data_IF_993153495939
#
_entry.id   IF_993153495939
#
_cell.length_a   1.000
_cell.length_b   1.000
_cell.length_c   1.000
_cell.angle_alpha   90.00
_cell.angle_beta   90.00
_cell.angle_gamma   90.00
#
_symmetry.space_group_name_H-M   'P 1'
#
loop_
_entity.id
_entity.type
_entity.pdbx_description
1 polymer ?
#
# COMPACT_ATOMS: atom_id res chain seq x y z
N UNK A 1 5.93 37.51 -6.44
CA UNK A 1 6.07 36.34 -7.02
C UNK A 1 5.01 35.09 -7.19
N UNK A 2 4.61 35.00 -8.12
CA UNK A 2 2.85 34.33 -8.34
C UNK A 2 3.46 32.74 -8.42
N UNK A 3 3.04 31.78 -7.55
CA UNK A 3 2.84 30.46 -7.36
C UNK A 3 3.08 29.77 -8.31
N UNK A 4 4.10 28.92 -8.49
CA UNK A 4 4.25 28.12 -9.13
C UNK A 4 2.86 27.31 -10.21
N UNK A 5 3.54 27.63 -11.56
CA UNK A 5 2.81 26.83 -12.80
C UNK A 5 3.06 25.61 -12.37
N UNK A 6 2.49 24.55 -11.74
CA UNK A 6 1.90 23.34 -11.67
C UNK A 6 1.53 22.88 -12.94
N UNK A 7 1.54 22.95 -14.45
CA UNK A 7 1.19 23.40 -15.55
C UNK A 7 1.44 21.75 -16.27
N UNK A 8 1.44 20.58 -15.72
CA UNK A 8 0.95 19.03 -15.82
C UNK A 8 2.07 18.07 -14.92
N UNK A 9 1.52 18.14 -13.69
CA UNK A 9 1.70 17.54 -12.35
C UNK A 9 -0.06 17.16 -12.47
N UNK A 10 -0.39 15.90 -12.35
CA UNK A 10 -1.42 15.54 -11.71
C UNK A 10 -1.71 15.87 -10.17
N UNK A 11 -2.71 16.47 -9.95
CA UNK A 11 -3.12 17.18 -8.98
C UNK A 11 -3.30 16.35 -7.56
N UNK A 12 -3.69 14.89 -7.54
CA UNK A 12 -3.92 13.37 -7.06
C UNK A 12 -2.85 13.35 -6.39
N UNK A 13 -1.68 12.69 -7.23
CA UNK A 13 -0.56 12.64 -7.54
C UNK A 13 0.33 13.33 -6.57
N UNK A 14 0.25 14.86 -6.94
CA UNK A 14 0.74 15.28 -5.69
C UNK A 14 0.65 15.39 -4.22
N UNK A 15 -1.04 15.39 -4.30
CA UNK A 15 -1.73 15.25 -3.02
C UNK A 15 -1.43 13.51 -2.15
N UNK A 16 -0.85 12.51 -3.14
CA UNK A 16 -0.70 10.91 -2.50
C UNK A 16 0.84 11.35 -2.02
N UNK A 17 2.27 11.71 -2.57
CA UNK A 17 2.93 12.31 -2.44
C UNK A 17 3.22 12.98 -0.84
N UNK A 18 2.72 13.90 -0.68
CA UNK A 18 2.21 15.00 0.33
C UNK A 18 1.85 13.99 1.25
N UNK A 19 1.00 13.55 1.16
CA UNK A 19 -0.29 12.22 2.69
C UNK A 19 1.14 11.59 2.51
N UNK A 20 1.87 10.88 1.89
CA UNK A 20 2.74 9.82 2.42
C UNK A 20 4.03 10.16 2.90
N UNK A 21 4.19 11.97 2.80
CA UNK A 21 5.12 12.40 3.80
C UNK A 21 4.83 12.82 5.17
N UNK A 22 3.48 12.79 5.32
CA UNK A 22 2.76 12.67 6.63
C UNK A 22 2.72 11.88 7.57
N UNK A 23 2.60 10.64 7.06
CA UNK A 23 2.78 8.82 7.06
C UNK A 23 3.51 8.59 8.08
N UNK A 24 5.14 9.71 7.32
CA UNK A 24 6.21 9.11 7.73
C UNK A 24 6.48 9.42 9.62
N UNK A 25 7.27 8.48 9.95
CA UNK A 25 7.96 8.73 11.66
C UNK A 25 9.16 9.22 11.15
N UNK A 26 9.72 9.22 10.78
CA UNK A 26 11.20 9.93 10.15
C UNK A 26 11.25 11.44 9.57
N UNK A 27 10.35 11.44 9.23
CA UNK A 27 10.54 13.06 9.18
C UNK A 27 10.22 14.30 9.60
N UNK A 28 10.62 15.30 9.25
CA UNK A 28 10.86 16.60 10.26
C UNK A 28 9.43 17.04 10.17
N UNK A 29 9.36 17.70 12.05
CA UNK A 29 7.91 18.33 12.22
C UNK A 29 7.84 19.56 10.88
N UNK A 30 8.95 20.42 10.27
CA UNK A 30 8.74 21.26 9.20
C UNK A 30 8.63 20.87 7.90
N UNK A 31 8.72 19.76 7.81
CA UNK A 31 8.12 18.99 6.37
C UNK A 31 7.15 18.37 6.29
N UNK A 32 6.16 18.32 7.36
CA UNK A 32 5.12 17.36 7.69
C UNK A 32 4.57 19.14 7.80
N UNK A 33 4.72 20.01 8.23
CA UNK A 33 3.83 21.16 8.15
C UNK A 33 3.85 21.81 6.81
N UNK A 34 4.95 21.91 6.40
CA UNK A 34 4.87 22.41 5.04
C UNK A 34 4.26 21.52 3.77
N UNK A 35 3.93 19.95 4.03
CA UNK A 35 3.06 19.19 3.26
C UNK A 35 1.62 19.49 3.32
N UNK A 36 1.33 19.50 5.07
CA UNK A 36 -0.18 19.67 5.46
C UNK A 36 -0.59 21.40 4.74
N UNK A 37 0.21 22.31 4.69
CA UNK A 37 -0.05 23.74 4.32
C UNK A 37 -0.53 23.30 2.17
N UNK A 38 0.58 22.70 1.59
CA UNK A 38 0.55 22.05 0.27
C UNK A 38 -0.70 21.79 0.14
N UNK A 39 -1.28 20.86 1.09
CA UNK A 39 -2.44 19.93 0.55
C UNK A 39 -3.75 20.59 0.67
N UNK A 40 -3.62 21.42 1.78
CA UNK A 40 -4.63 23.22 2.02
C UNK A 40 -4.65 23.63 0.78
N UNK A 41 -3.92 24.22 0.17
CA UNK A 41 -3.33 25.27 -0.83
C UNK A 41 -4.00 24.92 -2.58
N UNK A 42 -3.99 23.12 -2.54
CA UNK A 42 -4.35 22.32 -3.51
C UNK A 42 -6.24 22.06 -3.54
N UNK A 43 -6.61 23.02 -2.55
CA UNK A 43 -7.87 22.04 -1.92
C UNK A 43 -8.38 20.71 -1.94
N UNK A 44 -6.92 19.84 -2.06
CA UNK A 44 -6.82 18.27 -1.51
C UNK A 44 -7.27 18.03 -0.09
N UNK A 45 -7.72 18.93 0.60
CA UNK A 45 -8.15 18.40 2.21
C UNK A 45 -9.43 17.43 1.59
N UNK A 46 -10.25 17.52 0.86
CA UNK A 46 -11.45 17.13 0.45
C UNK A 46 -11.13 16.29 0.09
N UNK A 47 -10.41 15.73 -0.82
CA UNK A 47 -10.67 14.35 -1.98
C UNK A 47 -10.19 13.18 -1.56
N UNK A 48 -10.51 13.32 0.74
CA UNK A 48 -10.25 12.21 1.32
C UNK A 48 -11.44 11.28 1.36
N UNK A 49 -12.62 12.32 0.61
CA UNK A 49 -13.97 11.90 1.34
C UNK A 49 -14.90 11.11 -0.03
N UNK A 50 -13.87 10.67 -1.45
CA UNK A 50 -14.51 10.06 -2.45
C UNK A 50 -13.38 8.83 -2.42
N UNK A 51 -13.90 7.57 -1.74
CA UNK A 51 -13.04 6.52 -2.03
C UNK A 51 -13.18 5.32 -3.14
N UNK A 52 -14.03 5.92 -4.38
CA UNK A 52 -14.24 5.43 -5.47
C UNK A 52 -13.40 5.64 -6.72
N UNK A 53 -12.63 6.07 -6.69
CA UNK A 53 -11.14 6.71 -7.89
C UNK A 53 -10.02 6.82 -7.23
N UNK A 54 -9.38 5.65 -8.06
CA UNK A 54 -8.01 5.47 -8.12
C UNK A 54 -6.82 4.91 -6.95
N UNK A 55 -6.98 3.61 -6.44
CA UNK A 55 -5.92 2.89 -6.57
C UNK A 55 -4.66 3.73 -5.13
N UNK A 56 -4.97 3.19 -4.39
CA UNK A 56 -4.20 2.17 -2.69
C UNK A 56 -4.85 2.48 -2.13
N UNK A 57 -5.32 1.42 -1.73
CA UNK A 57 -5.86 1.22 -0.20
C UNK A 57 -4.36 0.48 0.78
N UNK A 58 -3.56 1.39 0.60
CA UNK A 58 -2.59 1.50 1.56
C UNK A 58 -3.07 1.29 3.07
N UNK A 59 -3.59 0.82 3.74
CA UNK A 59 -4.55 0.65 5.05
C UNK A 59 -4.20 -0.82 5.19
N UNK A 60 -4.12 -1.61 4.26
CA UNK A 60 -4.23 -2.97 4.62
C UNK A 60 -2.73 -3.31 5.29
N UNK A 61 -2.80 -4.19 6.68
CA UNK A 61 -1.79 -4.18 7.25
C UNK A 61 -0.50 -4.33 6.95
N UNK A 62 0.35 -4.30 7.50
CA UNK A 62 1.87 -5.14 6.85
C UNK A 62 1.35 -6.29 7.33
N UNK A 63 1.02 -6.78 8.29
CA UNK A 63 0.60 -8.18 8.87
C UNK A 63 -0.49 -8.76 7.30
N UNK A 64 -1.21 -8.75 6.72
CA UNK A 64 -1.95 -8.75 6.25
C UNK A 64 -1.25 -8.69 4.45
N UNK A 65 -0.46 -7.64 4.26
CA UNK A 65 0.52 -8.31 2.87
C UNK A 65 1.40 -9.02 3.25
N UNK A 66 2.00 -9.55 4.50
CA UNK A 66 2.89 -10.56 4.71
C UNK A 66 2.02 -11.79 4.50
N UNK A 67 1.31 -12.07 4.83
CA UNK A 67 0.48 -13.13 5.04
C UNK A 67 0.13 -13.75 3.45
N UNK A 68 -0.71 -12.92 2.84
CA UNK A 68 -0.54 -12.90 1.15
C UNK A 68 0.33 -13.72 0.35
N UNK A 69 2.05 -12.78 0.72
CA UNK A 69 3.10 -12.94 0.29
C UNK A 69 3.53 -14.55 0.12
N UNK A 70 3.32 -14.82 1.41
CA UNK A 70 4.08 -16.03 2.40
C UNK A 70 3.13 -17.04 1.73
N UNK A 71 1.47 -16.93 1.61
CA UNK A 71 0.42 -18.22 0.85
C UNK A 71 0.78 -17.77 -0.90
N UNK A 72 1.46 -16.77 -1.53
CA UNK A 72 1.88 -17.22 -2.68
C UNK A 72 2.82 -17.82 -2.62
N UNK A 73 4.12 -17.99 -1.59
CA UNK A 73 5.39 -18.27 -1.40
C UNK A 73 5.06 -19.80 -1.53
N UNK A 74 4.05 -20.27 -0.41
CA UNK A 74 3.92 -21.73 -0.67
C UNK A 74 2.86 -22.47 -2.04
N UNK A 75 1.97 -21.62 -2.14
CA UNK A 75 1.65 -21.74 -3.45
C UNK A 75 2.48 -22.25 -4.68
N UNK A 76 3.38 -21.55 -5.00
CA UNK A 76 4.59 -21.83 -5.68
C UNK A 76 5.22 -22.69 -5.11
N UNK A 77 5.96 -23.07 -4.06
CA UNK A 77 6.14 -24.34 -3.85
C UNK A 77 5.63 -26.02 -4.19
N UNK A 78 4.36 -25.88 -4.60
CA UNK A 78 3.33 -26.81 -4.68
C UNK A 78 3.32 -26.57 -6.19
N UNK A 79 3.75 -26.04 -7.18
CA UNK A 79 3.44 -26.09 -8.70
C UNK A 79 5.22 -26.09 -8.79
N UNK A 80 6.19 -26.18 -8.04
CA UNK A 80 7.74 -26.46 -8.72
C UNK A 80 7.88 -27.73 -8.63
N UNK A 81 8.04 -28.35 -9.90
CA UNK A 81 8.68 -29.86 -10.24
C UNK A 81 10.01 -30.51 -9.47
N UNK A 82 10.63 -28.71 -9.36
CA UNK A 82 12.26 -29.36 -8.46
C UNK A 82 12.26 -28.98 -6.99
N UNK A 83 11.15 -29.49 -6.22
CA UNK A 83 10.88 -29.43 -4.88
C UNK A 83 11.17 -30.60 -4.14
N UNK A 84 10.91 -31.22 -3.45
CA UNK A 84 10.99 -32.45 -2.52
C UNK A 84 9.50 -32.29 -1.64
N UNK A 85 9.00 -33.84 -2.32
CA UNK A 85 7.56 -34.26 -2.17
C UNK A 85 7.55 -33.36 -0.46
N UNK A 86 8.51 -33.52 0.65
CA UNK A 86 8.25 -32.96 1.80
C UNK A 86 7.80 -31.78 2.21
N UNK A 87 8.49 -30.86 1.51
CA UNK A 87 8.77 -29.44 0.94
C UNK A 87 7.48 -29.38 0.52
N UNK A 88 6.42 -29.82 -0.68
CA UNK A 88 5.22 -30.13 -0.89
C UNK A 88 4.46 -29.82 0.41
N UNK A 89 4.76 -30.88 1.17
CA UNK A 89 4.04 -31.36 2.39
C UNK A 89 3.17 -30.34 3.19
N UNK A 90 4.58 -29.37 3.67
CA UNK A 90 5.15 -28.40 3.98
C UNK A 90 3.90 -27.54 3.95
N UNK A 91 4.13 -26.72 2.70
CA UNK A 91 2.83 -26.19 2.16
C UNK A 91 1.55 -26.21 1.87
N UNK A 92 1.16 -27.52 1.57
CA UNK A 92 -0.29 -27.42 1.33
C UNK A 92 -0.53 -27.68 3.19
N UNK A 93 0.09 -27.84 4.01
CA UNK A 93 -0.44 -27.78 5.66
C UNK A 93 -0.41 -25.96 5.64
N UNK A 94 0.56 -25.17 5.45
CA UNK A 94 0.24 -23.80 5.47
C UNK A 94 -1.13 -23.34 4.89
N UNK A 95 -1.32 -23.82 3.57
CA UNK A 95 -2.96 -23.29 2.57
C UNK A 95 -4.02 -23.45 2.88
N UNK A 96 -3.69 -25.16 3.53
CA UNK A 96 -5.19 -25.61 4.08
C UNK A 96 -5.32 -25.40 5.18
N UNK A 97 -4.57 -24.64 6.07
CA UNK A 97 -5.22 -23.86 7.34
C UNK A 97 -5.87 -22.59 6.83
N UNK A 98 -5.49 -21.98 5.88
CA UNK A 98 -5.77 -20.68 5.99
C UNK A 98 -6.56 -20.75 4.27
N UNK A 99 -7.21 -21.44 3.96
CA UNK A 99 -8.27 -21.97 2.44
C UNK A 99 -9.82 -21.95 3.54
N UNK A 100 -10.02 -22.42 4.51
CA UNK A 100 -10.84 -22.61 5.60
C UNK A 100 -11.89 -21.25 5.63
N UNK A 101 -11.86 -19.98 5.11
CA UNK A 101 -12.35 -18.54 5.26
C UNK A 101 -13.00 -18.60 4.41
N UNK A 102 -14.28 -19.69 3.82
CA UNK A 102 -15.36 -18.91 3.19
C UNK A 102 -16.64 -19.64 3.43
N UNK A 103 -17.24 -19.24 4.31
CA UNK A 103 -18.81 -18.65 4.48
C UNK A 103 -19.17 -17.95 5.15
#
# INVERSE_FOLDING_TARGET
>A
MSAADNTGKDPIRVAAGLKGTLARGDVSDEAKNNAQERLKDMGCEEYIAHPESSSDVREKSEEEKHENHVQGGYKATLKNPNVSEEAKENARQHLGSSEDKEV
#
